data_IF_264841291294
#
_entry.id   IF_264841291294
#
_cell.length_a   1.000
_cell.length_b   1.000
_cell.length_c   1.000
_cell.angle_alpha   90.00
_cell.angle_beta   90.00
_cell.angle_gamma   90.00
#
_symmetry.space_group_name_H-M   'P 1'
#
loop_
_entity.id
_entity.type
_entity.pdbx_description
1 polymer ?
#
# COMPACT_ATOMS: atom_id res chain seq x y z
N UNK A 1 -1.04 -12.85 14.91
CA UNK A 1 -0.37 -12.70 13.40
C UNK A 1 1.23 -12.72 13.69
N UNK A 2 2.12 -13.54 12.94
CA UNK A 2 3.36 -13.95 12.65
C UNK A 2 3.76 -12.99 11.97
N UNK A 3 5.12 -11.86 12.16
CA UNK A 3 5.77 -10.94 11.64
C UNK A 3 6.18 -11.41 10.30
N UNK A 4 6.37 -10.91 9.12
CA UNK A 4 7.37 -11.40 7.97
C UNK A 4 7.62 -10.24 7.42
N UNK A 5 8.66 -10.68 6.73
CA UNK A 5 9.38 -10.03 5.46
C UNK A 5 8.51 -9.45 4.54
N UNK A 6 8.25 -7.97 4.26
CA UNK A 6 7.73 -7.27 3.24
C UNK A 6 8.25 -6.28 2.30
N UNK A 7 7.08 -5.85 1.22
CA UNK A 7 8.06 -4.83 0.79
C UNK A 7 7.53 -3.55 0.89
N UNK A 8 6.69 -3.37 1.41
CA UNK A 8 5.65 -2.48 2.34
C UNK A 8 5.32 -1.52 1.21
N UNK A 9 6.06 -1.85 -0.30
CA UNK A 9 5.03 -0.97 -1.22
C UNK A 9 5.11 -1.77 -2.63
N UNK A 10 4.60 -2.89 -2.24
CA UNK A 10 4.50 -3.86 -3.17
C UNK A 10 3.13 -3.19 -4.36
N UNK A 11 3.15 -2.47 -5.25
CA UNK A 11 2.58 -1.92 -6.32
C UNK A 11 2.95 -2.05 -7.19
N UNK A 12 2.45 -2.09 -8.35
CA UNK A 12 2.65 -2.43 -10.10
C UNK A 12 3.72 -1.73 -10.79
N UNK A 13 4.03 -0.35 -9.93
CA UNK A 13 4.97 0.42 -10.53
C UNK A 13 6.52 -0.41 -10.00
N UNK A 14 6.89 -1.15 -9.09
CA UNK A 14 7.60 -1.74 -8.36
C UNK A 14 7.64 -3.20 -9.11
N UNK A 15 6.74 -3.26 -10.15
CA UNK A 15 6.76 -4.87 -10.57
C UNK A 15 7.44 -4.57 -12.07
N UNK A 16 8.44 -5.49 -12.43
CA UNK A 16 9.18 -5.12 -13.99
C UNK A 16 8.39 -6.23 -15.17
N UNK A 17 8.23 -6.11 -15.76
CA UNK A 17 7.64 -7.09 -16.61
C UNK A 17 8.18 -6.93 -18.24
N UNK A 18 8.56 -8.18 -18.80
CA UNK A 18 8.95 -8.44 -20.12
C UNK A 18 7.88 -9.52 -20.74
N UNK A 19 7.09 -8.82 -21.51
CA UNK A 19 6.20 -8.63 -22.27
C UNK A 19 4.96 -9.40 -20.92
N UNK A 20 4.20 -10.62 -20.99
CA UNK A 20 3.40 -11.26 -20.21
C UNK A 20 3.89 -11.87 -18.70
N UNK A 21 5.76 -12.11 -18.78
CA UNK A 21 6.23 -12.77 -17.21
C UNK A 21 6.64 -11.02 -16.56
N UNK A 22 6.20 -11.65 -15.15
CA UNK A 22 7.29 -10.97 -14.39
C UNK A 22 9.00 -11.13 -14.50
N UNK A 23 9.83 -9.96 -14.34
CA UNK A 23 11.16 -10.48 -14.50
C UNK A 23 12.03 -9.65 -13.49
N UNK A 24 10.95 -8.86 -12.68
CA UNK A 24 11.61 -8.60 -11.52
C UNK A 24 11.02 -7.82 -10.24
N UNK A 25 11.48 -7.62 -9.38
CA UNK A 25 10.68 -6.32 -8.27
C UNK A 25 12.09 -5.29 -7.95
N UNK A 26 11.79 -4.37 -7.92
CA UNK A 26 12.60 -3.38 -7.08
C UNK A 26 12.53 -2.14 -6.37
N UNK A 27 12.91 -1.42 -6.11
CA UNK A 27 12.59 -0.66 -4.60
C UNK A 27 12.06 -1.23 -3.46
N UNK A 28 13.38 -1.45 -2.75
CA UNK A 28 13.31 -2.54 -1.47
C UNK A 28 13.55 -1.54 -0.39
N UNK A 29 13.59 -0.13 -0.41
CA UNK A 29 14.08 0.70 0.56
C UNK A 29 13.13 0.81 1.75
N UNK A 30 12.05 0.68 1.41
CA UNK A 30 10.43 0.76 2.69
C UNK A 30 10.77 -0.93 3.14
N UNK A 31 11.33 -1.78 2.66
CA UNK A 31 11.18 -3.83 3.01
C UNK A 31 11.63 -3.51 4.43
N UNK A 32 10.95 -4.18 5.23
CA UNK A 32 10.62 -4.75 6.71
C UNK A 32 10.52 -6.16 7.13
N UNK A 33 10.51 -6.04 8.60
CA UNK A 33 10.01 -6.95 9.15
C UNK A 33 8.35 -6.59 9.64
N UNK A 34 7.07 -7.20 8.99
CA UNK A 34 5.83 -6.62 9.78
C UNK A 34 4.92 -7.56 9.32
N UNK A 35 3.47 -6.95 9.18
CA UNK A 35 2.68 -7.17 8.84
C UNK A 35 2.25 -7.79 7.02
N UNK A 36 2.37 -9.23 6.73
CA UNK A 36 2.11 -8.79 5.16
C UNK A 36 0.58 -8.51 4.57
N UNK A 37 -0.13 -8.15 5.28
CA UNK A 37 -1.35 -7.74 4.81
C UNK A 37 -1.11 -6.25 4.57
N UNK A 38 0.24 -5.55 4.66
CA UNK A 38 0.73 -4.28 3.63
C UNK A 38 1.13 -4.27 2.32
N UNK A 39 1.62 -5.48 1.76
CA UNK A 39 1.76 -6.16 0.39
C UNK A 39 0.37 -6.30 0.43
N UNK A 40 -0.07 -6.89 0.48
CA UNK A 40 -1.88 -7.51 0.00
C UNK A 40 -2.82 -6.18 -0.40
N UNK A 41 -2.33 -5.22 0.58
CA UNK A 41 -3.47 -3.81 0.14
C UNK A 41 -2.24 -3.63 -0.80
N UNK A 42 -0.99 -2.94 -0.83
CA UNK A 42 -0.66 -2.27 -1.75
C UNK A 42 -1.19 -2.89 -3.14
N UNK A 43 -0.86 -4.35 -3.40
CA UNK A 43 -1.05 -5.11 -4.30
C UNK A 43 -2.78 -5.03 -4.93
N UNK A 44 -3.50 -4.84 -3.96
CA UNK A 44 -4.90 -4.58 -3.84
C UNK A 44 -5.14 -3.14 -4.66
N UNK A 45 -4.49 -2.45 -4.08
CA UNK A 45 -4.88 -0.92 -4.52
C UNK A 45 -4.61 -0.98 -5.87
N UNK A 46 -3.53 -1.95 -6.40
CA UNK A 46 -2.72 -1.62 -7.96
C UNK A 46 -3.33 -2.74 -9.06
N UNK A 47 -3.27 -3.58 -8.75
CA UNK A 47 -4.24 -4.91 -9.21
C UNK A 47 -5.58 -5.16 -9.55
N UNK A 48 -6.48 -4.56 -8.46
CA UNK A 48 -7.45 -4.87 -8.31
C UNK A 48 -7.78 -5.52 -7.06
N UNK A 49 -9.31 -5.60 -6.04
CA UNK A 49 -9.18 -6.65 -5.03
C UNK A 49 -9.24 -7.81 -5.52
N UNK A 50 -10.73 -8.07 -6.76
CA UNK A 50 -10.81 -9.45 -7.34
C UNK A 50 -9.87 -10.20 -7.34
N UNK A 51 -8.75 -10.07 -8.41
CA UNK A 51 -7.64 -10.56 -8.58
C UNK A 51 -6.79 -10.77 -7.35
N UNK A 52 -6.34 -9.96 -6.29
CA UNK A 52 -5.67 -10.20 -5.39
C UNK A 52 -6.54 -11.18 -4.37
N UNK A 53 -7.62 -10.92 -4.04
CA UNK A 53 -8.87 -12.18 -3.29
C UNK A 53 -8.58 -13.90 -4.28
N UNK A 54 -8.30 -13.53 -5.36
CA UNK A 54 -7.87 -15.20 -5.57
C UNK A 54 -6.80 -15.56 -5.76
N UNK A 55 -5.77 -14.67 -5.49
CA UNK A 55 -4.30 -15.19 -5.07
C UNK A 55 -4.26 -15.43 -3.56
N UNK A 56 -4.59 -14.58 -3.24
CA UNK A 56 -4.17 -15.12 -1.22
C UNK A 56 -5.65 -15.40 -0.65
N UNK A 57 -6.61 -15.93 -1.13
CA UNK A 57 -7.72 -16.06 0.10
C UNK A 57 -8.62 -14.85 0.63
N UNK A 58 -9.76 -15.33 1.22
CA UNK A 58 -10.41 -13.96 1.79
C UNK A 58 -10.08 -13.27 3.09
N UNK A 59 -9.45 -14.43 4.17
CA UNK A 59 -8.88 -13.78 5.08
C UNK A 59 -7.58 -12.69 5.10
N UNK A 60 -6.90 -13.11 4.45
CA UNK A 60 -5.96 -12.33 3.57
C UNK A 60 -6.26 -10.95 3.06
N UNK A 61 -6.98 -11.48 2.12
CA UNK A 61 -7.89 -10.09 1.49
C UNK A 61 -8.38 -8.94 2.21
N UNK A 62 -9.09 -9.73 3.68
CA UNK A 62 -9.43 -9.10 4.29
C UNK A 62 -9.14 -7.96 5.45
N UNK A 63 -7.92 -8.73 5.40
CA UNK A 63 -6.90 -7.87 6.55
C UNK A 63 -5.93 -7.11 5.42
N UNK A 64 -5.74 -7.10 4.37
CA UNK A 64 -5.29 -6.27 3.48
C UNK A 64 -6.37 -4.74 3.34
N UNK A 65 -7.69 -4.93 3.15
CA UNK A 65 -8.56 -3.90 3.71
C UNK A 65 -8.49 -3.42 4.93
N UNK A 66 -8.10 -3.80 5.56
CA UNK A 66 -8.04 -3.14 6.94
C UNK A 66 -7.23 -2.55 7.11
N UNK A 67 -5.85 -2.49 6.07
CA UNK A 67 -4.70 -1.86 6.46
C UNK A 67 -4.68 -0.90 5.45
N UNK A 68 -5.40 -1.13 4.08
CA UNK A 68 -5.36 -0.11 2.93
C UNK A 68 -6.06 0.94 3.28
N UNK A 69 -6.86 1.08 4.24
CA UNK A 69 -7.81 1.86 5.16
C UNK A 69 -6.43 2.97 6.02
N UNK A 70 -5.41 2.62 6.38
CA UNK A 70 -4.29 3.34 6.69
C UNK A 70 -3.46 3.90 6.22
N UNK A 71 -3.15 3.77 4.44
CA UNK A 71 -2.61 4.10 3.63
C UNK A 71 -2.36 5.62 3.97
N UNK A 72 -3.70 6.17 3.21
CA UNK A 72 -3.72 7.80 2.94
C UNK A 72 -2.96 8.68 4.13
N UNK A 73 -3.14 7.84 5.44
CA UNK A 73 -2.51 8.37 6.41
C UNK A 73 -1.20 8.05 6.39
N UNK A 74 -0.57 7.82 6.14
CA UNK A 74 0.99 7.44 5.33
C UNK A 74 1.17 8.98 5.07
N UNK A 75 1.03 9.50 4.07
CA UNK A 75 1.44 10.34 3.64
C UNK A 75 0.71 12.00 4.49
N UNK A 76 0.23 11.97 5.29
CA UNK A 76 0.24 12.59 6.37
C UNK A 76 1.30 12.69 7.70
N UNK A 77 1.74 11.84 8.00
CA UNK A 77 2.54 11.03 8.73
C UNK A 77 3.99 11.49 8.40
N UNK A 78 4.15 11.26 7.32
CA UNK A 78 5.55 11.46 6.52
C UNK A 78 5.73 12.90 6.15
N UNK A 79 4.77 13.69 5.86
CA UNK A 79 4.67 15.21 5.72
C UNK A 79 4.73 15.63 7.18
N UNK A 80 4.56 16.03 8.56
CA UNK A 80 4.49 15.62 9.99
C UNK A 80 5.63 15.40 10.13
N UNK A 81 6.49 14.26 9.85
CA UNK A 81 7.43 13.88 10.46
C UNK A 81 9.19 14.33 10.06
N UNK A 82 8.50 14.53 8.48
CA UNK A 82 9.76 15.59 7.77
C UNK A 82 9.62 16.48 7.98
N UNK A 83 8.88 17.65 8.40
CA UNK A 83 8.63 19.11 8.95
C UNK A 83 8.36 19.64 7.59
N UNK A 84 7.66 18.98 6.63
CA UNK A 84 7.25 19.65 5.27
C UNK A 84 6.35 20.91 5.68
N UNK A 85 6.39 21.88 5.02
CA UNK A 85 5.55 23.37 4.93
C UNK A 85 4.18 23.10 4.76
N UNK A 86 3.17 23.93 5.77
CA UNK A 86 1.88 23.83 5.76
C UNK A 86 1.10 23.43 4.45
N UNK A 87 1.56 23.95 3.05
CA UNK A 87 0.97 23.84 1.98
C UNK A 87 1.12 22.29 1.78
N UNK A 88 2.00 21.37 1.93
CA UNK A 88 1.98 20.04 1.72
C UNK A 88 1.80 19.64 2.59
N UNK A 89 1.72 19.81 3.72
CA UNK A 89 0.82 19.01 4.90
C UNK A 89 -0.72 19.00 4.81
N UNK A 90 -1.07 20.48 4.19
CA UNK A 90 -2.76 20.54 3.80
C UNK A 90 -3.33 19.74 2.34
N UNK A 91 -2.13 19.44 1.46
CA UNK A 91 -2.49 18.89 0.33
C UNK A 91 -2.22 17.07 0.69
N UNK A 92 -1.21 16.72 1.71
CA UNK A 92 -1.69 15.53 2.51
C UNK A 92 -2.92 14.68 3.13
N UNK A 93 -3.18 16.04 3.88
CA UNK A 93 -4.94 15.72 4.81
C UNK A 93 -6.10 15.85 3.56
N UNK A 94 -5.89 16.73 2.43
CA UNK A 94 -6.76 16.79 1.97
C UNK A 94 -7.21 15.63 0.86
N UNK A 95 -5.82 15.13 0.33
CA UNK A 95 -5.67 13.74 -0.44
C UNK A 95 -5.88 12.11 0.56
N UNK A 96 -6.06 12.05 1.95
CA UNK A 96 -6.44 11.29 3.00
C UNK A 96 -7.68 11.52 2.83
N UNK A 97 -8.49 12.88 2.94
CA UNK A 97 -9.60 13.13 3.35
C UNK A 97 -10.83 12.60 2.33
N UNK A 98 -10.77 12.63 0.87
CA UNK A 98 -11.26 12.53 -0.59
C UNK A 98 -11.14 11.12 -0.17
N UNK A 99 -9.74 10.17 -0.05
CA UNK A 99 -9.97 9.06 -0.15
C UNK A 99 -11.07 8.03 0.82
N UNK A 100 -10.62 8.66 1.85
CA UNK A 100 -11.75 8.41 3.27
C UNK A 100 -13.16 8.60 2.72
N UNK A 101 -13.57 9.33 2.22
CA UNK A 101 -14.41 9.99 1.48
C UNK A 101 -15.33 9.05 0.24
N UNK A 102 -14.17 8.66 -0.51
CA UNK A 102 -14.68 7.70 -1.63
C UNK A 102 -14.78 6.34 -1.48
N UNK A 103 -14.35 5.63 -0.33
CA UNK A 103 -13.92 4.26 0.15
C UNK A 103 -14.84 3.73 1.80
N UNK A 104 -15.44 4.97 2.07
CA UNK A 104 -16.51 4.82 3.29
C UNK A 104 -18.00 4.46 2.84
#
# INVERSE_FOLDING_TARGET
MTPRFIHSDFAGHNILWNRERISGVIDWDHASVGDPGWDIAAAGNWFGWEAVTRVVGRDWAERGRVLQRLMPLQAVGYAMIHGYGGATLRQAVERADRWIEAEA
#
